data_IF_303727917734
#
_entry.id   IF_303727917734
#
_cell.length_a   1.000
_cell.length_b   1.000
_cell.length_c   1.000
_cell.angle_alpha   90.00
_cell.angle_beta   90.00
_cell.angle_gamma   90.00
#
_symmetry.space_group_name_H-M   'P 1'
#
loop_
_entity.id
_entity.type
_entity.pdbx_description
1 polymer ?
#
# COMPACT_ATOMS: atom_id res chain seq x y z
N UNK A 1 -32.89 12.66 -12.89
CA UNK A 1 -33.10 12.41 -11.81
C UNK A 1 -32.91 11.00 -10.95
N UNK A 2 -31.51 11.57 -10.36
CA UNK A 2 -30.62 10.94 -9.37
C UNK A 2 -30.80 10.44 -8.29
N UNK A 3 -31.50 9.19 -8.50
CA UNK A 3 -32.36 8.62 -6.81
C UNK A 3 -30.96 7.93 -5.48
N UNK A 4 -31.21 8.29 -4.61
CA UNK A 4 -30.68 7.74 -3.57
C UNK A 4 -30.14 6.13 -3.72
N UNK A 5 -31.37 5.65 -4.34
CA UNK A 5 -30.84 3.93 -5.10
C UNK A 5 -29.17 3.77 -5.96
N UNK A 6 -29.29 4.82 -6.41
CA UNK A 6 -27.97 5.16 -7.67
C UNK A 6 -26.79 4.99 -6.66
N UNK A 7 -26.49 5.59 -5.46
CA UNK A 7 -25.87 5.74 -4.41
C UNK A 7 -25.50 4.66 -3.49
N UNK A 8 -26.67 3.74 -3.48
CA UNK A 8 -26.53 2.86 -2.70
C UNK A 8 -26.11 1.55 -3.13
N UNK A 9 -26.36 0.98 -5.11
CA UNK A 9 -25.82 0.22 -5.83
C UNK A 9 -24.02 0.78 -5.69
N UNK A 10 -24.06 2.03 -5.72
CA UNK A 10 -22.24 2.48 -5.93
C UNK A 10 -21.88 1.92 -4.98
N UNK A 11 -22.26 2.19 -3.74
CA UNK A 11 -21.81 1.58 -2.31
C UNK A 11 -20.95 0.33 -2.13
N UNK A 12 -22.54 -0.77 -2.83
CA UNK A 12 -22.54 -2.22 -2.64
C UNK A 12 -21.15 -2.74 -3.79
N UNK A 13 -21.30 -1.84 -5.22
CA UNK A 13 -20.11 -1.80 -6.29
C UNK A 13 -18.72 -1.72 -5.27
N UNK A 14 -18.54 -0.61 -4.57
CA UNK A 14 -17.24 -0.10 -3.69
C UNK A 14 -16.87 -1.21 -2.64
N UNK A 15 -17.88 -2.22 -1.65
CA UNK A 15 -17.89 -3.02 -0.76
C UNK A 15 -17.39 -3.79 -1.90
N UNK A 16 -17.58 -4.34 -2.91
CA UNK A 16 -16.94 -5.55 -3.61
C UNK A 16 -15.86 -5.31 -3.95
N UNK A 17 -15.50 -4.28 -4.92
CA UNK A 17 -14.40 -3.85 -5.07
C UNK A 17 -12.98 -3.94 -3.71
N UNK A 18 -13.42 -3.48 -2.41
CA UNK A 18 -12.41 -3.42 -1.39
C UNK A 18 -12.34 -4.96 -0.80
N UNK A 19 -13.23 -5.79 -0.98
CA UNK A 19 -13.24 -7.48 -1.11
C UNK A 19 -12.11 -7.78 -2.26
N UNK A 20 -12.72 -7.22 -3.27
CA UNK A 20 -11.43 -8.16 -4.37
C UNK A 20 -10.15 -7.44 -3.65
N UNK A 21 -10.01 -6.74 -3.62
CA UNK A 21 -8.85 -5.91 -2.95
C UNK A 21 -8.07 -6.04 -1.97
N UNK A 22 -8.87 -6.82 -0.92
CA UNK A 22 -7.97 -7.72 0.29
C UNK A 22 -7.84 -8.94 -0.19
N UNK A 23 -8.45 -9.63 -1.26
CA UNK A 23 -7.86 -11.04 -1.83
C UNK A 23 -6.53 -10.76 -2.26
N UNK A 24 -6.54 -9.92 -3.58
CA UNK A 24 -5.33 -9.65 -3.66
C UNK A 24 -4.28 -9.26 -2.77
N UNK A 25 -4.30 -8.23 -1.41
CA UNK A 25 -3.28 -8.05 -0.10
C UNK A 25 -3.21 -9.22 0.03
N UNK A 26 -4.20 -10.86 0.16
CA UNK A 26 -3.71 -12.06 1.13
C UNK A 26 -3.20 -12.57 -0.03
N UNK A 27 -3.43 -12.59 -1.35
CA UNK A 27 -2.81 -13.38 -2.30
C UNK A 27 -0.91 -12.73 -2.43
N UNK A 28 -0.85 -11.16 -1.99
CA UNK A 28 0.40 -10.57 -2.22
C UNK A 28 1.23 -11.54 -1.25
N UNK A 29 0.77 -11.26 -0.14
CA UNK A 29 1.56 -11.95 1.00
C UNK A 29 2.16 -12.89 0.88
N UNK A 30 1.34 -14.12 -0.30
CA UNK A 30 1.54 -15.83 -0.07
C UNK A 30 2.84 -15.70 -1.12
N UNK A 31 2.36 -14.78 -2.00
CA UNK A 31 3.56 -14.44 -3.17
C UNK A 31 4.84 -13.82 -2.29
N UNK A 32 4.98 -12.88 -1.53
CA UNK A 32 5.86 -12.71 -0.72
C UNK A 32 6.71 -13.30 -0.08
N UNK A 33 5.87 -14.51 0.57
CA UNK A 33 6.54 -15.40 1.65
C UNK A 33 7.20 -16.37 0.53
N UNK A 34 7.29 -16.82 -0.22
CA UNK A 34 7.48 -17.86 -1.01
C UNK A 34 8.70 -16.91 -2.21
N UNK A 35 8.52 -15.87 -2.10
CA UNK A 35 9.80 -15.12 -2.56
C UNK A 35 9.75 -15.26 -4.46
N UNK A 36 8.66 -14.81 -4.89
CA UNK A 36 8.49 -15.31 -6.52
C UNK A 36 8.13 -14.09 -6.54
N UNK A 37 9.52 -13.48 -7.74
CA UNK A 37 9.41 -12.52 -7.92
C UNK A 37 8.49 -12.07 -9.85
N UNK A 38 8.28 -13.01 -10.46
CA UNK A 38 7.32 -13.20 -10.90
C UNK A 38 6.13 -12.66 -10.78
N UNK A 39 5.65 -13.56 -10.16
CA UNK A 39 4.03 -13.34 -9.04
C UNK A 39 4.11 -11.96 -8.70
N UNK A 40 4.93 -11.48 -8.05
CA UNK A 40 4.83 -10.26 -7.68
C UNK A 40 4.50 -9.10 -8.59
N UNK A 41 5.16 -9.37 -9.74
CA UNK A 41 4.62 -8.30 -10.68
C UNK A 41 3.29 -7.98 -11.57
N UNK A 42 2.83 -9.52 -11.22
CA UNK A 42 1.68 -9.49 -11.57
C UNK A 42 0.67 -9.07 -10.71
N UNK A 43 1.01 -9.64 -9.76
CA UNK A 43 -0.22 -9.04 -8.48
C UNK A 43 -0.20 -7.64 -8.32
N UNK A 44 0.78 -6.70 -8.30
CA UNK A 44 0.84 -5.35 -8.72
C UNK A 44 -0.07 -5.02 -9.27
N UNK A 45 0.03 -5.01 -10.47
CA UNK A 45 -1.07 -4.95 -11.47
C UNK A 45 -2.15 -5.19 -10.99
N UNK A 46 -2.64 -6.07 -10.69
CA UNK A 46 -3.98 -6.47 -10.28
C UNK A 46 -4.42 -5.17 -9.24
N UNK A 47 -3.42 -5.67 -8.70
CA UNK A 47 -3.56 -4.24 -7.27
C UNK A 47 -4.06 -3.07 -7.65
N UNK A 48 -2.98 -2.10 -8.50
CA UNK A 48 -2.89 -1.25 -9.26
C UNK A 48 -4.35 -0.92 -10.26
N UNK A 49 -5.03 -1.69 -10.75
CA UNK A 49 -5.92 -1.76 -11.63
C UNK A 49 -7.46 -1.98 -10.97
N UNK A 50 -7.66 -2.41 -9.77
CA UNK A 50 -8.63 -2.61 -8.66
C UNK A 50 -8.43 -1.47 -7.76
N UNK A 51 -7.40 -0.69 -7.67
CA UNK A 51 -7.48 0.72 -6.81
C UNK A 51 -8.11 1.50 -7.75
N UNK A 52 -7.52 1.96 -8.81
CA UNK A 52 -8.48 2.58 -10.21
C UNK A 52 -10.15 2.77 -10.41
N UNK A 53 -10.20 1.21 -10.41
CA UNK A 53 -11.73 1.14 -10.23
C UNK A 53 -12.36 1.56 -8.86
N UNK A 54 -11.60 1.55 -7.55
CA UNK A 54 -11.89 2.15 -6.37
C UNK A 54 -12.07 3.38 -6.70
N UNK A 55 -11.02 4.35 -7.09
CA UNK A 55 -11.21 5.32 -7.21
C UNK A 55 -12.53 5.94 -8.43
N UNK A 56 -12.54 5.63 -9.07
CA UNK A 56 -14.14 6.20 -10.55
C UNK A 56 -15.01 5.52 -9.59
N UNK A 57 -15.32 5.13 -9.06
CA UNK A 57 -16.42 4.49 -8.06
C UNK A 57 -16.21 5.49 -6.62
N UNK A 58 -15.77 6.00 -6.38
CA UNK A 58 -16.02 6.95 -5.00
C UNK A 58 -15.68 8.67 -5.81
N UNK A 59 -15.53 8.72 -7.40
CA UNK A 59 -15.77 9.86 -7.83
C UNK A 59 -17.36 9.88 -8.04
N UNK A 60 -17.74 8.72 -8.87
CA UNK A 60 -19.14 8.80 -9.22
C UNK A 60 -20.48 8.51 -8.07
N UNK A 61 -19.72 7.95 -6.76
CA UNK A 61 -20.49 8.18 -5.75
C UNK A 61 -20.43 9.63 -5.12
N UNK A 62 -19.68 10.11 -4.98
CA UNK A 62 -19.47 12.13 -4.96
C UNK A 62 -20.34 12.37 -5.61
N UNK A 63 -20.35 12.08 -7.23
CA UNK A 63 -21.09 12.58 -8.00
C UNK A 63 -22.79 12.54 -7.97
N UNK A 64 -23.14 11.23 -7.53
CA UNK A 64 -24.84 10.51 -7.30
C UNK A 64 -25.01 11.49 -5.92
N UNK A 65 -24.31 11.73 -4.95
CA UNK A 65 -24.42 12.17 -3.61
C UNK A 65 -24.91 13.92 -3.91
N UNK A 66 -23.87 14.20 -4.98
CA UNK A 66 -24.28 16.07 -5.27
C UNK A 66 -25.00 16.32 -5.94
N UNK A 67 -26.00 15.34 -6.35
CA UNK A 67 -26.84 15.41 -7.25
C UNK A 67 -27.99 15.27 -6.71
N UNK A 68 -28.16 14.17 -6.03
CA UNK A 68 -29.55 13.77 -4.67
C UNK A 68 -29.35 14.66 -4.06
N UNK A 69 -28.48 15.21 -3.27
CA UNK A 69 -28.84 17.02 -2.58
C UNK A 69 -29.03 18.28 -3.42
N UNK A 70 -28.61 18.23 -4.56
CA UNK A 70 -28.93 19.77 -5.20
C UNK A 70 -30.23 19.27 -5.74
N UNK A 71 -31.11 18.38 -5.86
CA UNK A 71 -32.27 18.15 -5.96
C UNK A 71 -33.05 18.63 -4.65
N UNK A 72 -32.17 17.73 -3.45
CA UNK A 72 -33.09 18.68 -2.12
C UNK A 72 -32.79 19.75 -1.82
N UNK A 73 -32.23 20.80 -2.46
CA UNK A 73 -32.09 21.95 -2.40
C UNK A 73 -31.06 22.49 -1.40
N UNK A 74 -29.91 21.24 -1.22
CA UNK A 74 -29.13 21.30 0.26
C UNK A 74 -27.60 21.10 -0.93
N UNK A 75 -26.64 22.59 -0.49
CA UNK A 75 -25.48 22.33 -1.11
C UNK A 75 -24.40 22.53 -0.14
N UNK A 76 -23.78 21.43 0.04
CA UNK A 76 -22.56 21.23 0.86
C UNK A 76 -21.46 20.37 -0.28
N UNK A 77 -20.01 20.81 0.31
CA UNK A 77 -19.09 20.55 -0.47
C UNK A 77 -19.02 19.06 -0.25
N UNK A 78 -18.84 18.96 1.14
CA UNK A 78 -18.22 18.02 1.78
C UNK A 78 -19.67 17.47 2.96
N UNK A 79 -20.00 16.03 1.74
CA UNK A 79 -21.27 15.52 2.54
C UNK A 79 -20.56 14.11 3.04
N UNK A 80 -21.01 14.08 4.37
CA UNK A 80 -20.67 12.89 5.39
C UNK A 80 -22.18 11.76 4.90
N UNK A 81 -21.66 10.34 4.81
CA UNK A 81 -22.68 9.80 4.72
C UNK A 81 -23.89 9.10 6.24
N UNK A 82 -23.60 10.13 6.99
CA UNK A 82 -24.26 10.54 8.21
C UNK A 82 -25.31 12.05 8.60
N UNK A 83 -24.91 12.57 7.19
CA UNK A 83 -25.49 13.83 7.34
C UNK A 83 -26.80 12.81 6.00
N UNK A 84 -26.25 12.01 5.10
CA UNK A 84 -27.33 11.55 4.13
C UNK A 84 -28.70 10.25 4.65
N UNK A 85 -27.89 9.83 6.05
CA UNK A 85 -28.97 9.01 6.65
C UNK A 85 -29.85 10.28 7.47
N UNK A 86 -29.52 11.57 7.74
CA UNK A 86 -30.48 12.06 8.72
C UNK A 86 -31.56 12.52 7.53
N UNK A 87 -31.18 12.82 6.31
CA UNK A 87 -31.78 13.27 5.18
C UNK A 87 -32.80 12.58 4.76
N UNK A 88 -32.45 10.90 4.50
CA UNK A 88 -33.52 10.43 4.24
C UNK A 88 -34.87 9.60 5.16
N UNK A 89 -35.66 9.43 4.52
CA UNK A 89 -37.06 9.87 5.79
C UNK A 89 -37.48 7.77 5.57
N UNK A 90 -36.52 6.98 4.81
CA UNK A 90 -36.69 5.57 4.78
C UNK A 90 -36.37 5.10 5.41
N UNK A 91 -36.25 4.10 6.96
CA UNK A 91 -35.92 3.75 7.63
C UNK A 91 -35.12 2.24 6.78
N UNK A 92 -35.36 1.66 5.89
CA UNK A 92 -35.06 0.38 4.97
C UNK A 92 -33.97 1.25 4.48
N UNK A 93 -33.66 2.40 4.13
CA UNK A 93 -33.02 2.60 2.88
C UNK A 93 -31.35 3.26 4.50
N UNK A 94 -32.11 3.79 5.29
CA UNK A 94 -31.07 3.82 6.46
C UNK A 94 -30.18 2.76 6.99
N UNK A 95 -31.15 1.59 7.01
CA UNK A 95 -30.26 0.51 7.42
C UNK A 95 -29.32 -0.19 6.72
N UNK A 96 -30.01 -0.18 5.24
CA UNK A 96 -29.20 -0.59 4.38
C UNK A 96 -27.38 0.44 4.34
N UNK A 97 -27.49 1.66 4.53
CA UNK A 97 -26.33 2.51 4.16
C UNK A 97 -25.74 1.98 5.23
N UNK A 98 -26.55 2.41 6.76
CA UNK A 98 -25.37 2.12 7.74
C UNK A 98 -24.72 0.80 7.65
N UNK A 99 -25.27 0.01 7.45
CA UNK A 99 -24.88 -1.51 7.23
C UNK A 99 -23.64 -1.67 6.18
N UNK A 100 -23.96 -0.87 4.77
CA UNK A 100 -22.77 -1.16 4.13
C UNK A 100 -21.52 0.11 4.39
N UNK A 101 -21.61 1.03 4.99
CA UNK A 101 -21.32 1.99 5.43
C UNK A 101 -19.88 1.02 6.52
N UNK A 102 -20.55 0.21 7.79
CA UNK A 102 -20.33 -0.44 8.41
C UNK A 102 -18.91 -1.44 7.71
N UNK A 103 -19.37 -2.37 6.90
CA UNK A 103 -18.89 -3.37 6.43
C UNK A 103 -17.56 -2.61 5.37
N UNK A 104 -18.12 -1.31 4.70
CA UNK A 104 -16.37 -0.22 4.32
C UNK A 104 -15.63 -0.19 5.12
N UNK A 105 -16.04 0.52 6.20
CA UNK A 105 -14.98 0.76 7.45
C UNK A 105 -13.95 -0.20 7.63
N UNK A 106 -14.71 -1.60 7.84
CA UNK A 106 -14.22 -2.71 8.37
C UNK A 106 -13.13 -3.26 6.97
N UNK A 107 -13.44 -3.34 6.26
CA UNK A 107 -12.45 -3.45 4.90
C UNK A 107 -11.49 -2.55 4.87
N UNK A 108 -11.80 -1.39 4.76
CA UNK A 108 -10.86 -0.19 5.20
C UNK A 108 -9.53 -0.92 5.81
N UNK A 109 -10.34 -1.30 7.27
CA UNK A 109 -9.32 -1.05 8.47
C UNK A 109 -8.03 -2.49 8.58
N UNK A 110 -8.89 -3.96 7.29
CA UNK A 110 -8.32 -4.91 7.46
C UNK A 110 -7.52 -4.81 6.22
N UNK A 111 -6.88 -4.23 5.15
CA UNK A 111 -6.33 -3.99 4.08
C UNK A 111 -5.70 -2.69 4.73
N UNK A 112 -5.74 -2.02 5.12
CA UNK A 112 -4.48 -0.88 6.45
C UNK A 112 -3.89 -1.39 6.87
N UNK A 113 -4.23 -2.81 7.64
CA UNK A 113 -3.78 -3.65 8.44
C UNK A 113 -2.89 -4.60 7.60
N UNK A 114 -3.32 -5.51 6.53
CA UNK A 114 -2.49 -6.23 6.08
C UNK A 114 -1.19 -5.40 5.10
N UNK A 115 -1.70 -4.11 4.69
CA UNK A 115 -0.68 -3.48 3.99
C UNK A 115 0.61 -3.04 4.95
N UNK A 116 0.34 -2.41 5.67
CA UNK A 116 1.49 -2.44 7.06
C UNK A 116 2.32 -3.56 7.11
N UNK A 117 1.40 -4.35 7.33
CA UNK A 117 2.27 -5.89 7.55
C UNK A 117 2.96 -6.35 6.40
N UNK A 118 2.41 -6.40 5.22
CA UNK A 118 3.05 -6.64 4.00
C UNK A 118 4.28 -5.90 3.61
N UNK A 119 4.76 -4.48 4.16
CA UNK A 119 5.62 -3.34 4.31
C UNK A 119 6.50 -4.01 5.54
N UNK A 120 6.07 -4.35 6.26
CA UNK A 120 7.49 -5.12 7.40
C UNK A 120 7.68 -6.04 6.71
N UNK A 121 7.44 -6.99 6.30
CA UNK A 121 7.73 -8.27 5.60
C UNK A 121 8.40 -7.78 4.42
N UNK A 122 8.45 -6.86 3.72
CA UNK A 122 9.59 -6.43 2.51
C UNK A 122 10.59 -5.74 3.35
N UNK A 123 10.34 -4.60 4.26
CA UNK A 123 11.48 -4.78 5.10
C UNK A 123 12.47 -5.41 5.56
N UNK A 124 12.20 -6.43 6.02
CA UNK A 124 12.80 -7.86 7.17
C UNK A 124 13.00 -8.29 5.99
N UNK A 125 12.65 -8.50 4.62
CA UNK A 125 13.74 -9.76 3.86
C UNK A 125 14.82 -8.57 3.26
N UNK A 126 14.56 -7.43 3.00
CA UNK A 126 15.77 -6.38 2.49
C UNK A 126 16.62 -6.52 3.65
N UNK A 127 16.44 -6.25 5.38
CA UNK A 127 16.93 -6.32 6.12
C UNK A 127 17.95 -7.58 6.18
N UNK A 128 17.61 -8.76 5.90
CA UNK A 128 18.01 -10.16 6.03
C UNK A 128 19.15 -10.38 4.97
N UNK A 129 18.42 -9.75 3.12
CA UNK A 129 19.40 -9.60 2.56
C UNK A 129 20.96 -8.36 2.75
N UNK A 130 20.22 -7.65 3.07
CA UNK A 130 21.61 -6.72 3.37
C UNK A 130 22.80 -7.18 4.65
N UNK A 131 22.06 -7.79 5.47
CA UNK A 131 23.08 -8.44 6.15
C UNK A 131 23.68 -9.56 6.37
N UNK A 132 23.08 -10.91 5.24
CA UNK A 132 23.68 -11.56 4.57
C UNK A 132 24.78 -11.45 3.87
N UNK A 133 24.70 -10.18 2.41
CA UNK A 133 25.43 -9.44 1.47
C UNK A 133 27.06 -9.31 2.45
N UNK A 134 26.59 -8.47 3.98
CA UNK A 134 27.44 -7.62 4.63
C UNK A 134 28.56 -9.01 5.83
N UNK A 135 27.94 -9.69 5.68
CA UNK A 135 28.41 -11.25 6.03
C UNK A 135 29.49 -11.70 4.92
N UNK A 136 29.13 -11.97 3.67
CA UNK A 136 29.92 -12.33 2.94
C UNK A 136 30.66 -12.09 2.52
N UNK A 137 30.92 -10.22 2.44
CA UNK A 137 31.74 -9.30 1.84
C UNK A 137 32.57 -8.97 2.94
N UNK A 138 32.25 -9.74 4.37
CA UNK A 138 33.40 -9.75 4.75
C UNK A 138 34.41 -10.98 5.48
N UNK A 139 35.23 -10.88 4.17
CA UNK A 139 36.72 -11.51 3.92
C UNK A 139 37.86 -11.08 2.92
N UNK A 140 38.42 -10.25 3.05
CA UNK A 140 40.06 -10.14 3.25
C UNK A 140 40.78 -9.86 4.62
N UNK A 141 41.10 -10.87 5.66
CA UNK A 141 42.10 -10.36 6.41
C UNK A 141 43.56 -9.94 5.49
N UNK A 142 43.87 -8.88 5.62
CA UNK A 142 45.18 -8.04 5.34
C UNK A 142 46.13 -9.63 5.82
N UNK A 143 46.43 -10.66 5.59
CA UNK A 143 47.25 -11.50 5.98
C UNK A 143 48.60 -11.33 4.84
N UNK A 144 49.33 -10.27 5.47
CA UNK A 144 51.05 -9.94 4.98
C UNK A 144 51.93 -11.17 5.89
N UNK A 145 52.00 -11.80 4.90
CA UNK A 145 53.54 -12.85 5.23
C UNK A 145 54.23 -12.43 4.41
N UNK A 146 55.87 -11.83 4.83
CA UNK A 146 56.86 -10.87 4.42
C UNK A 146 57.36 -12.36 3.44
N UNK A 147 58.72 -12.27 2.37
CA UNK A 147 59.67 -11.09 2.56
C UNK A 147 60.15 -10.42 1.19
N UNK A 148 60.78 -9.83 1.37
CA UNK A 148 62.21 -9.21 0.32
C UNK A 148 61.61 -8.01 -0.87
N UNK A 149 61.94 -6.71 -0.60
CA UNK A 149 63.08 -6.36 -1.49
C UNK A 149 63.06 -4.58 -1.40
N UNK A 150 64.38 -4.60 -0.89
CA UNK A 150 65.43 -3.22 -1.37
C UNK A 150 64.57 -2.11 -1.93
N UNK A 151 64.61 -0.94 -0.45
CA UNK A 151 65.70 -0.02 -0.86
C UNK A 151 66.41 0.92 0.29
N UNK A 152 67.10 0.20 0.56
CA UNK A 152 68.56 0.87 1.42
C UNK A 152 68.86 1.81 0.06
N UNK A 153 70.10 2.60 0.68
CA UNK A 153 70.46 3.75 0.71
C UNK A 153 69.46 5.04 0.09
N UNK A 154 69.80 6.23 0.58
CA UNK A 154 70.85 7.04 1.34
C UNK A 154 70.10 8.12 2.02
N UNK A 155 70.40 8.13 3.44
CA UNK A 155 70.46 9.70 3.84
C UNK A 155 71.13 9.74 5.25
N UNK A 156 71.67 9.45 5.22
CA UNK A 156 72.88 9.52 6.46
C UNK A 156 74.51 9.07 5.74
N UNK A 157 74.98 10.48 6.16
CA UNK A 157 76.11 10.57 6.66
C UNK A 157 77.73 10.30 5.24
N UNK A 158 77.79 11.54 4.20
CA UNK A 158 79.37 12.17 4.30
C UNK A 158 79.64 12.86 3.42
N UNK A 159 79.19 14.49 3.48
CA UNK A 159 80.80 15.14 3.81
C UNK A 159 81.53 15.71 2.99
N UNK A 160 81.42 17.60 2.64
CA UNK A 160 82.27 18.02 2.48
C UNK A 160 82.12 19.00 1.22
N UNK A 161 81.95 20.21 1.31
CA UNK A 161 82.51 21.39 0.87
C UNK A 161 82.21 21.85 2.25
#
# INVERSE_FOLDING_TARGET
MTSIMSVLKTLEQLVEAHKNLLDIMKEKRTILVEGNIDGLQSILLLESTCVDEILKLEENRMQFVREYLSVKGLVSRNFSLEELLQIENDESIKNKLHSLAKQLRQLIKEISFLNESNQELIQTSLSYVQYTISMHLRKEPSIGYGPNNKNRYMSLLDAKV
#
